data_IF_357219969980
#
_entry.id   IF_357219969980
#
_cell.length_a   1.000
_cell.length_b   1.000
_cell.length_c   1.000
_cell.angle_alpha   90.00
_cell.angle_beta   90.00
_cell.angle_gamma   90.00
#
_symmetry.space_group_name_H-M   'P 1'
#
loop_
_entity.id
_entity.type
_entity.pdbx_description
1 polymer ?
#
# COMPACT_ATOMS: atom_id res chain seq x y z
N UNK A 1 -13.09 -16.91 -20.21
CA UNK A 1 -13.22 -17.89 -18.67
C UNK A 1 -12.05 -18.29 -18.90
N UNK A 2 -11.11 -18.42 -17.83
CA UNK A 2 -10.23 -19.24 -17.87
C UNK A 2 -10.57 -20.89 -17.79
N UNK A 3 -9.52 -21.66 -18.60
CA UNK A 3 -9.76 -22.90 -18.46
C UNK A 3 -8.85 -23.48 -17.28
N UNK A 4 -9.03 -24.53 -17.23
CA UNK A 4 -8.20 -25.12 -15.58
C UNK A 4 -6.66 -24.93 -15.74
N UNK A 5 -6.35 -25.54 -17.24
CA UNK A 5 -4.81 -25.42 -17.41
C UNK A 5 -4.34 -23.91 -17.45
N UNK A 6 -4.95 -22.96 -17.91
CA UNK A 6 -4.57 -21.02 -17.84
C UNK A 6 -4.35 -21.01 -16.27
N UNK A 7 -5.35 -21.41 -15.25
CA UNK A 7 -5.78 -21.25 -13.87
C UNK A 7 -4.33 -21.95 -12.88
N UNK A 8 -3.89 -22.90 -13.49
CA UNK A 8 -2.92 -24.10 -12.83
C UNK A 8 -1.76 -22.88 -13.63
N UNK A 9 -1.52 -22.73 -14.44
CA UNK A 9 -0.17 -21.73 -15.02
C UNK A 9 -0.06 -20.83 -14.69
N UNK A 10 -1.12 -20.34 -14.20
CA UNK A 10 -1.18 -18.57 -13.39
C UNK A 10 -0.68 -18.72 -12.23
N UNK A 11 -1.70 -19.94 -11.11
CA UNK A 11 -0.99 -20.44 -10.11
C UNK A 11 0.62 -20.27 -9.41
N UNK A 12 1.01 -21.07 -10.69
CA UNK A 12 1.88 -21.05 -10.71
C UNK A 12 3.18 -20.42 -10.51
N UNK A 13 2.92 -19.37 -11.78
CA UNK A 13 3.43 -18.49 -11.90
C UNK A 13 3.01 -17.24 -10.43
N UNK A 14 2.32 -17.24 -9.87
CA UNK A 14 1.78 -16.46 -8.53
C UNK A 14 3.02 -17.16 -7.49
N UNK A 15 3.05 -17.93 -7.32
CA UNK A 15 3.70 -19.15 -6.67
C UNK A 15 5.41 -18.62 -6.36
N UNK A 16 6.09 -17.93 -7.86
CA UNK A 16 7.29 -17.73 -8.88
C UNK A 16 7.49 -16.54 -8.22
N UNK A 17 6.61 -15.50 -8.10
CA UNK A 17 6.39 -13.81 -8.52
C UNK A 17 6.51 -13.98 -6.53
N UNK A 18 5.78 -14.73 -5.57
CA UNK A 18 5.78 -14.24 -4.27
C UNK A 18 7.15 -14.94 -3.28
N UNK A 19 8.26 -15.49 -4.48
CA UNK A 19 9.31 -15.52 -3.52
C UNK A 19 10.25 -14.87 -4.01
N UNK A 20 10.11 -14.00 -4.99
CA UNK A 20 11.08 -12.74 -5.47
C UNK A 20 11.12 -11.50 -4.17
N UNK A 21 12.43 -11.52 -3.80
CA UNK A 21 12.13 -10.29 -2.44
C UNK A 21 11.85 -8.97 -3.29
N UNK A 22 12.17 -8.96 -5.02
CA UNK A 22 12.02 -7.31 -4.98
C UNK A 22 10.32 -6.71 -5.27
N UNK A 23 9.73 -8.35 -5.55
CA UNK A 23 8.12 -8.00 -5.83
C UNK A 23 7.54 -7.82 -4.63
N UNK A 24 8.25 -8.62 -3.17
CA UNK A 24 7.23 -8.96 -2.22
C UNK A 24 7.59 -7.59 -0.97
N UNK A 25 8.57 -6.71 -1.61
CA UNK A 25 8.96 -5.41 -0.50
C UNK A 25 8.12 -4.45 -0.81
N UNK A 26 7.76 -3.70 0.40
CA UNK A 26 7.07 -2.64 0.55
C UNK A 26 7.50 -1.77 -0.22
N UNK A 27 6.82 -1.73 -1.07
CA UNK A 27 6.95 -0.01 -1.75
C UNK A 27 6.65 1.56 -1.14
N UNK A 28 6.11 1.49 -0.10
CA UNK A 28 5.50 2.83 0.64
C UNK A 28 6.95 3.81 0.97
N UNK A 29 6.80 5.04 0.47
CA UNK A 29 7.57 6.01 0.90
C UNK A 29 7.97 6.31 1.86
N UNK A 30 7.08 5.77 2.68
CA UNK A 30 7.23 6.23 4.48
C UNK A 30 7.56 5.36 4.91
N UNK A 31 9.23 5.37 5.30
CA UNK A 31 10.02 4.51 5.54
C UNK A 31 10.35 4.98 7.53
N UNK A 32 9.57 6.28 8.09
CA UNK A 32 9.63 6.29 9.28
C UNK A 32 7.97 6.08 9.91
N UNK A 33 7.11 5.00 9.20
CA UNK A 33 6.27 4.29 9.72
C UNK A 33 6.66 2.85 10.46
N UNK A 34 5.77 2.78 11.60
CA UNK A 34 6.35 1.21 12.66
C UNK A 34 5.66 0.68 11.76
N UNK A 35 4.92 0.50 10.83
CA UNK A 35 4.35 -0.52 9.76
C UNK A 35 5.17 -1.00 8.66
N UNK A 36 6.11 0.06 8.42
CA UNK A 36 7.36 -0.07 7.04
C UNK A 36 7.80 -1.36 7.04
N UNK A 37 7.32 -2.08 5.87
CA UNK A 37 8.32 -3.75 5.45
C UNK A 37 6.51 -4.88 6.27
N UNK A 38 6.09 -4.28 7.41
CA UNK A 38 5.31 -5.14 7.80
C UNK A 38 3.73 -5.12 6.90
N UNK A 39 3.66 -5.34 5.71
CA UNK A 39 2.59 -5.39 4.93
C UNK A 39 1.14 -6.10 5.15
N UNK A 40 1.35 -7.27 6.29
CA UNK A 40 0.22 -8.09 6.86
C UNK A 40 -0.25 -7.59 7.56
N UNK A 41 0.16 -6.33 8.48
CA UNK A 41 -0.10 -5.27 9.92
C UNK A 41 -0.70 -4.08 9.17
N UNK A 42 -0.25 -4.20 8.12
CA UNK A 42 -0.43 -2.63 7.31
C UNK A 42 -1.54 -3.24 6.33
N UNK A 43 -1.59 -3.95 5.80
CA UNK A 43 -3.66 -4.15 5.34
C UNK A 43 -4.81 -4.54 6.75
N UNK A 44 -4.10 -4.93 7.55
CA UNK A 44 -5.12 -5.35 8.55
C UNK A 44 -5.72 -4.30 9.27
N UNK A 45 -4.73 -2.99 9.32
CA UNK A 45 -4.92 -2.00 10.06
C UNK A 45 -5.40 -0.80 8.60
N UNK A 46 -5.45 -0.91 7.62
CA UNK A 46 -6.63 -0.32 6.70
C UNK A 46 -7.77 -0.59 6.54
N UNK A 47 -8.12 -2.40 6.16
CA UNK A 47 -9.35 -2.69 6.58
C UNK A 47 -10.39 -3.11 7.59
N UNK A 48 -9.16 -2.80 8.87
CA UNK A 48 -10.01 -2.06 10.03
C UNK A 48 -10.80 -0.92 10.30
N UNK A 49 -10.01 0.08 9.58
CA UNK A 49 -10.06 1.54 9.42
C UNK A 49 -11.14 1.62 8.55
N UNK A 50 -10.75 0.95 7.52
CA UNK A 50 -11.68 1.56 6.17
C UNK A 50 -11.54 2.86 5.36
N UNK A 51 -10.95 3.45 6.15
CA UNK A 51 -10.74 4.80 5.32
C UNK A 51 -10.26 4.50 4.12
N UNK A 52 -9.35 4.63 3.80
CA UNK A 52 -8.67 4.31 2.35
C UNK A 52 -7.82 2.81 2.31
N UNK A 53 -7.35 2.25 1.08
CA UNK A 53 -5.97 1.61 0.82
C UNK A 53 -4.90 1.50 0.94
N UNK A 54 -4.04 0.50 1.50
CA UNK A 54 -2.32 0.66 1.53
C UNK A 54 -2.27 1.42 0.19
N UNK A 55 -0.43 2.12 0.59
CA UNK A 55 0.01 2.60 -0.20
C UNK A 55 0.31 2.20 -1.73
N UNK A 56 0.35 0.52 -1.81
CA UNK A 56 0.55 -0.75 -2.82
C UNK A 56 -0.50 -0.67 -3.46
N UNK A 57 -1.47 -0.40 -3.13
CA UNK A 57 -2.68 -0.96 -3.89
C UNK A 57 -3.25 0.42 -4.47
N UNK A 58 -2.91 1.82 -4.75
CA UNK A 58 -3.09 3.03 -4.47
C UNK A 58 -2.45 3.16 -6.25
N UNK A 59 -2.01 2.60 -6.84
CA UNK A 59 -1.10 2.87 -8.03
C UNK A 59 -2.25 2.06 -8.71
N UNK A 60 -2.62 1.52 -8.68
CA UNK A 60 -3.60 -0.17 -9.31
C UNK A 60 -5.02 0.77 -9.73
N UNK A 61 -5.35 1.13 -8.33
CA UNK A 61 -6.33 1.97 -8.36
C UNK A 61 -7.30 3.21 -9.21
N UNK A 62 -5.57 4.06 -8.50
CA UNK A 62 -5.61 5.53 -9.27
C UNK A 62 -5.50 5.12 -10.94
N UNK A 63 -5.44 3.83 -11.40
CA UNK A 63 -5.07 3.91 -12.84
C UNK A 63 -6.83 4.22 -13.47
N UNK A 64 -7.63 3.36 -12.63
CA UNK A 64 -8.91 2.57 -13.15
C UNK A 64 -10.07 3.81 -12.94
N UNK A 65 -9.61 5.13 -11.36
CA UNK A 65 -10.45 5.76 -11.30
C UNK A 65 -9.84 6.98 -12.50
N UNK A 66 -9.38 7.48 -13.06
CA UNK A 66 -8.06 8.47 -14.17
C UNK A 66 -8.96 8.12 -15.27
N UNK A 67 -8.93 6.41 -15.24
CA UNK A 67 -9.49 6.01 -16.44
C UNK A 67 -11.10 6.84 -16.93
N UNK A 68 -11.91 6.50 -15.39
CA UNK A 68 -13.12 6.96 -15.80
C UNK A 68 -13.47 8.53 -15.36
N UNK A 69 -12.68 8.96 -14.93
CA UNK A 69 -12.66 10.21 -14.93
C UNK A 69 -12.42 11.28 -15.87
N UNK A 70 -11.55 10.54 -16.88
CA UNK A 70 -11.49 11.02 -17.93
C UNK A 70 -12.28 10.78 -19.44
N UNK A 71 -13.31 10.10 -18.89
CA UNK A 71 -14.91 10.02 -19.84
C UNK A 71 -15.87 10.89 -20.12
N UNK A 72 -15.54 11.52 -18.76
CA UNK A 72 -16.40 13.04 -18.25
C UNK A 72 -15.36 14.08 -18.53
N UNK A 73 -14.39 14.56 -19.47
CA UNK A 73 -13.18 15.19 -19.22
C UNK A 73 -12.63 16.11 -17.29
N UNK A 74 -13.08 15.08 -16.93
CA UNK A 74 -12.60 15.22 -15.29
C UNK A 74 -11.12 15.17 -15.28
N UNK A 75 -10.14 15.70 -14.75
CA UNK A 75 -9.50 15.54 -13.98
C UNK A 75 -9.22 15.17 -12.33
N UNK A 76 -8.17 14.44 -11.81
CA UNK A 76 -8.11 13.89 -10.69
C UNK A 76 -6.71 14.27 -9.77
N UNK A 77 -7.14 14.83 -9.23
CA UNK A 77 -5.66 15.27 -7.99
C UNK A 77 -5.31 14.21 -7.08
N UNK A 78 -4.14 14.22 -6.32
CA UNK A 78 -3.70 13.59 -4.99
C UNK A 78 -3.88 13.84 -4.08
N UNK A 79 -4.62 13.96 -3.05
CA UNK A 79 -4.09 14.33 -2.04
C UNK A 79 -3.19 14.35 -1.07
N UNK A 80 -3.03 15.59 -0.94
CA UNK A 80 -1.44 16.15 -0.01
C UNK A 80 -1.33 14.93 1.02
N UNK A 81 -0.11 14.20 1.44
CA UNK A 81 0.41 13.50 2.20
C UNK A 81 0.36 13.93 3.54
N UNK A 82 0.04 13.08 5.07
CA UNK A 82 0.34 14.12 6.12
C UNK A 82 2.17 14.24 6.15
N UNK A 83 2.05 15.61 6.87
CA UNK A 83 3.67 16.15 7.13
C UNK A 83 4.05 15.14 7.86
N UNK A 84 5.62 15.68 7.34
CA UNK A 84 6.76 14.14 7.74
C UNK A 84 6.97 14.53 9.41
N UNK A 85 7.14 16.16 9.88
CA UNK A 85 6.61 15.95 11.36
C UNK A 85 5.84 15.38 12.25
N UNK A 86 4.84 14.86 11.64
CA UNK A 86 3.99 14.32 12.69
C UNK A 86 4.60 12.89 13.01
N UNK A 87 5.26 12.36 11.88
CA UNK A 87 6.06 11.12 12.10
C UNK A 87 7.13 11.29 13.43
N UNK A 88 8.31 12.08 13.35
CA UNK A 88 8.73 13.20 13.88
C UNK A 88 8.40 12.91 15.30
N UNK A 89 7.16 13.87 15.88
CA UNK A 89 6.63 14.38 16.91
C UNK A 89 6.47 12.98 17.50
N UNK A 90 5.68 11.68 16.79
CA UNK A 90 5.79 9.85 17.47
C UNK A 90 6.63 9.62 17.96
N UNK A 91 7.58 9.88 17.26
CA UNK A 91 9.19 8.94 17.67
C UNK A 91 9.83 9.88 19.24
N UNK A 92 9.89 11.52 18.96
CA UNK A 92 10.46 12.18 20.14
C UNK A 92 9.57 11.51 21.45
N UNK A 93 7.87 11.33 21.45
CA UNK A 93 7.18 10.96 22.09
C UNK A 93 7.50 9.65 22.65
N UNK A 94 7.91 8.40 22.03
CA UNK A 94 8.10 7.29 22.12
C UNK A 94 9.95 7.51 23.48
N UNK A 95 10.65 8.09 22.37
CA UNK A 95 11.63 8.70 23.19
C UNK A 95 11.41 8.96 24.53
N UNK A 96 10.80 10.38 24.98
CA UNK A 96 10.42 10.83 25.74
C UNK A 96 9.81 9.32 27.15
N UNK A 97 8.60 8.80 26.51
CA UNK A 97 8.11 7.32 27.29
C UNK A 97 8.59 6.37 27.79
N UNK A 98 10.16 5.95 26.84
CA UNK A 98 10.84 5.20 27.47
C UNK A 98 12.07 5.51 28.63
N UNK A 99 11.99 6.62 28.68
CA UNK A 99 12.97 7.38 29.84
C UNK A 99 11.94 7.09 31.30
N UNK A 100 11.03 6.70 31.10
CA UNK A 100 10.09 6.99 32.42
C UNK A 100 9.79 5.39 32.88
#
# INVERSE_FOLDING_TARGET
MRTKEEYYDLVLENRRLVQDPEIVRCVCPNTLCDWHGKCKECIALHRYHGDHVPVCMQPIIRKKVKALAATVEMDVVNKEPTPLEYRHYVKKRDEESSRL
#
